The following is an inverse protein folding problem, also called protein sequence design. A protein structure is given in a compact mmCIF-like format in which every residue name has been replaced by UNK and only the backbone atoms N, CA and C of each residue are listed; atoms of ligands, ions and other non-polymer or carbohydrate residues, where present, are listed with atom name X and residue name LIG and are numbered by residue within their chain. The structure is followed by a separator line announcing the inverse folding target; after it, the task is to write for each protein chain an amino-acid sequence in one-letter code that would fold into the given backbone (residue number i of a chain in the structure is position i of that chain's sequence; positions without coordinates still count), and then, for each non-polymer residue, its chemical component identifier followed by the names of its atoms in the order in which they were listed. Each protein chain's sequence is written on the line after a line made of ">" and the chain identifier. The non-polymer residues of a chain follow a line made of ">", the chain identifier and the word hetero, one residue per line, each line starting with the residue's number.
data_IF_154229964300
#
_entry.id   IF_154229964300
#
_cell.length_a   1.000
_cell.length_b   1.000
_cell.length_c   1.000
_cell.angle_alpha   90.00
_cell.angle_beta   90.00
_cell.angle_gamma   90.00
#
_symmetry.space_group_name_H-M   'P 1'
#
loop_
_entity.id
_entity.type
_entity.pdbx_description
1 polymer ?
#
# COMPACT_ATOMS: atom_id res chain seq x y z
N UNK A 1 12.13 -1.05 -11.69
CA UNK A 1 12.15 -2.22 -12.37
C UNK A 1 10.85 -2.61 -12.45
N UNK A 2 10.42 -3.36 -13.24
CA UNK A 2 9.16 -4.26 -13.76
C UNK A 2 9.09 -5.62 -14.04
N UNK A 3 7.80 -5.87 -12.96
CA UNK A 3 7.55 -7.20 -13.04
C UNK A 3 6.11 -7.40 -13.12
N UNK A 4 5.97 -8.64 -13.63
CA UNK A 4 4.93 -9.33 -14.09
C UNK A 4 4.37 -10.89 -13.83
N UNK A 5 3.29 -11.35 -13.28
CA UNK A 5 2.99 -12.29 -13.24
C UNK A 5 1.52 -12.56 -13.40
N UNK A 6 1.25 -13.91 -14.02
CA UNK A 6 0.35 -14.63 -14.20
C UNK A 6 -0.65 -15.09 -12.99
N UNK A 7 0.27 -16.25 -13.16
CA UNK A 7 -0.41 -17.32 -12.32
C UNK A 7 0.75 -18.06 -11.26
N UNK A 8 1.18 -17.33 -10.16
CA UNK A 8 2.10 -18.06 -9.15
C UNK A 8 2.41 -16.77 -8.43
N UNK A 9 3.51 -16.88 -7.33
CA UNK A 9 4.11 -16.14 -6.58
C UNK A 9 4.89 -15.11 -7.20
N UNK A 10 5.11 -13.78 -7.03
CA UNK A 10 6.15 -12.78 -7.02
C UNK A 10 6.77 -12.68 -5.61
N UNK A 11 8.06 -12.56 -5.54
CA UNK A 11 8.71 -12.28 -4.49
C UNK A 11 10.06 -11.12 -4.82
N UNK A 12 9.94 -10.40 -4.36
CA UNK A 12 10.98 -9.04 -4.08
C UNK A 12 12.17 -9.08 -3.17
N UNK A 13 12.68 -9.09 -2.93
CA UNK A 13 13.25 -8.84 -1.54
C UNK A 13 15.11 -8.26 -1.67
N UNK A 14 14.70 -6.87 -0.10
CA UNK A 14 16.16 -6.30 -0.28
C UNK A 14 16.13 -4.98 -1.56
N UNK A 15 15.17 -4.93 -2.79
CA UNK A 15 15.31 -3.88 -3.57
C UNK A 15 15.40 -2.55 -3.31
N UNK A 16 16.20 -1.92 -4.22
CA UNK A 16 16.38 -0.41 -3.91
C UNK A 16 16.34 0.27 -5.50
N UNK A 17 15.06 1.70 -5.06
CA UNK A 17 15.19 2.21 -6.76
C UNK A 17 13.00 2.17 -6.82
N UNK A 18 12.63 1.77 -7.95
CA UNK A 18 11.54 2.19 -8.33
C UNK A 18 11.17 0.96 -8.70
N UNK A 19 9.89 0.12 -8.10
CA UNK A 19 9.21 -0.79 -8.85
C UNK A 19 7.56 -0.50 -9.27
N UNK A 20 7.55 -1.18 -10.27
CA UNK A 20 6.50 -1.41 -11.23
C UNK A 20 6.03 -2.81 -11.13
N UNK A 21 4.75 -3.50 -10.39
CA UNK A 21 4.86 -4.69 -10.39
C UNK A 21 3.31 -5.24 -10.87
N UNK A 22 2.70 -6.15 -11.54
CA UNK A 22 1.76 -6.37 -11.74
C UNK A 22 1.32 -8.14 -11.25
N UNK A 23 0.37 -8.66 -11.18
CA UNK A 23 -0.50 -9.62 -10.35
C UNK A 23 -1.36 -9.64 -11.14
N UNK A 24 -1.92 -11.07 -11.55
CA UNK A 24 -3.13 -11.57 -11.36
C UNK A 24 -3.65 -12.39 -10.72
N UNK A 25 -3.19 -13.67 -10.23
CA UNK A 25 -3.40 -14.62 -9.66
C UNK A 25 -2.34 -15.20 -8.84
N UNK A 26 -2.50 -14.90 -7.22
CA UNK A 26 -1.54 -15.61 -6.46
C UNK A 26 -0.70 -14.70 -5.77
N UNK A 27 -0.08 -15.04 -5.41
CA UNK A 27 0.70 -14.35 -3.79
C UNK A 27 1.78 -13.24 -4.67
N UNK A 28 2.04 -11.94 -3.60
CA UNK A 28 2.73 -11.50 -4.19
C UNK A 28 3.60 -10.29 -2.85
N UNK A 29 4.95 -10.94 -2.37
CA UNK A 29 5.76 -10.41 -1.85
C UNK A 29 6.82 -9.06 -2.05
N UNK A 30 6.55 -7.98 -1.71
CA UNK A 30 7.79 -7.21 -2.20
C UNK A 30 8.18 -6.38 -1.08
N UNK A 31 9.62 -6.34 -0.60
CA UNK A 31 10.41 -5.49 0.31
C UNK A 31 11.68 -4.86 -0.25
N UNK A 32 11.57 -4.14 -0.02
CA UNK A 32 13.01 -2.91 -0.19
C UNK A 32 13.11 -1.58 -0.03
N UNK A 33 13.96 -0.36 -0.44
CA UNK A 33 14.38 0.80 -0.24
C UNK A 33 13.47 1.44 -1.31
N UNK A 34 12.32 2.13 -1.43
CA UNK A 34 11.43 2.42 -2.72
C UNK A 34 11.66 4.02 -2.98
N UNK A 35 11.94 4.55 -3.77
CA UNK A 35 11.34 5.78 -4.04
C UNK A 35 10.11 6.44 -5.06
N UNK A 36 9.65 5.24 -5.31
CA UNK A 36 8.58 5.04 -6.28
C UNK A 36 7.80 3.95 -6.26
N UNK A 37 6.79 3.36 -5.96
CA UNK A 37 5.78 2.50 -5.89
C UNK A 37 4.32 2.26 -6.93
N UNK A 38 4.43 1.30 -7.82
CA UNK A 38 3.22 1.02 -8.59
C UNK A 38 3.14 -0.26 -8.43
N UNK A 39 1.91 -0.77 -7.67
CA UNK A 39 2.04 -2.05 -7.49
C UNK A 39 0.06 -2.21 -7.89
N UNK A 40 -0.11 -3.45 -9.23
CA UNK A 40 -1.38 -3.74 -9.29
C UNK A 40 -1.74 -5.21 -8.89
N UNK A 41 -2.98 -5.68 -8.52
CA UNK A 41 -3.17 -7.16 -8.25
C UNK A 41 -4.73 -7.05 -8.41
N UNK A 42 -5.09 -8.44 -9.22
CA UNK A 42 -6.56 -9.07 -9.34
C UNK A 42 -6.67 -9.80 -8.40
N UNK A 43 -6.61 -10.85 -8.36
CA UNK A 43 -7.08 -11.88 -7.37
C UNK A 43 -5.63 -12.87 -6.40
N UNK A 44 -5.29 -12.02 -5.24
CA UNK A 44 -4.05 -12.11 -4.86
C UNK A 44 -3.69 -11.34 -3.01
N UNK A 45 -2.67 -11.70 -2.59
CA UNK A 45 -2.66 -11.60 -1.95
C UNK A 45 -1.08 -10.50 -1.65
N UNK A 46 -1.07 -9.64 -1.65
CA UNK A 46 -0.31 -8.37 -1.20
C UNK A 46 0.32 -8.42 -0.04
N UNK A 47 1.68 -8.53 0.00
CA UNK A 47 1.96 -8.69 1.43
C UNK A 47 3.70 -7.56 0.74
N UNK A 48 3.22 -5.92 0.84
CA UNK A 48 4.11 -4.36 0.76
C UNK A 48 4.98 -4.37 1.70
N UNK A 49 6.28 -4.31 1.72
CA UNK A 49 6.68 -3.60 3.01
C UNK A 49 7.72 -2.59 2.11
N UNK A 50 7.80 -1.57 2.89
CA UNK A 50 8.62 -0.24 2.54
C UNK A 50 9.71 -0.23 3.57
N UNK A 51 11.23 -0.81 3.03
CA UNK A 51 11.97 -0.63 4.14
C UNK A 51 12.35 0.61 4.85
N UNK A 52 12.98 1.04 6.21
CA UNK A 52 13.43 1.77 6.40
C UNK A 52 14.84 3.13 5.98
N UNK A 53 14.44 4.35 5.95
CA UNK A 53 15.21 5.10 5.36
C UNK A 53 15.21 5.12 3.65
N UNK A 54 14.05 4.39 3.23
CA UNK A 54 12.81 4.70 1.82
C UNK A 54 12.28 6.39 2.33
N UNK A 55 12.59 6.74 0.95
CA UNK A 55 12.12 7.91 0.65
C UNK A 55 11.40 8.28 -0.44
N UNK A 56 9.81 8.17 -0.59
CA UNK A 56 8.91 9.09 -1.66
C UNK A 56 9.27 9.88 -2.06
N UNK A 57 9.51 10.32 -3.30
CA UNK A 57 10.18 10.78 -4.05
C UNK A 57 8.99 11.50 -5.25
N UNK A 58 7.74 10.48 -5.75
CA UNK A 58 6.99 10.59 -6.72
C UNK A 58 5.89 9.67 -5.91
N UNK A 59 4.57 10.00 -6.78
CA UNK A 59 3.24 9.61 -6.60
C UNK A 59 3.59 8.01 -7.15
N UNK A 60 3.16 7.89 -5.60
CA UNK A 60 2.72 6.12 -5.63
C UNK A 60 1.24 5.53 -5.39
N UNK A 61 1.73 4.10 -5.70
CA UNK A 61 0.15 3.60 -5.93
C UNK A 61 -0.18 2.49 -5.95
N UNK A 62 -0.69 1.67 -5.05
CA UNK A 62 -1.11 0.10 -4.88
C UNK A 62 -2.86 -0.17 -5.55
N UNK A 63 -3.14 -0.98 -6.31
CA UNK A 63 -4.36 -1.34 -6.88
C UNK A 63 -4.26 -2.47 -6.57
N UNK A 64 -5.30 -2.90 -5.76
CA UNK A 64 -5.82 -4.70 -5.76
C UNK A 64 -7.79 -4.54 -6.13
N UNK A 65 -7.59 -5.69 -6.54
CA UNK A 65 -9.23 -5.96 -7.06
C UNK A 65 -10.23 -6.74 -5.66
N UNK A 66 -8.94 -8.09 -5.71
CA UNK A 66 -9.82 -8.97 -4.43
C UNK A 66 -8.48 -9.48 -3.76
N UNK A 67 -8.44 -9.93 -2.21
CA UNK A 67 -7.88 -10.38 -1.84
C UNK A 67 -6.96 -9.88 -0.76
N UNK A 68 -5.77 -10.21 -0.45
CA UNK A 68 -5.50 -9.74 0.92
C UNK A 68 -4.67 -8.65 0.89
N UNK A 69 -4.12 -7.37 1.12
CA UNK A 69 -3.59 -5.92 1.31
C UNK A 69 -3.07 -5.60 2.59
N UNK A 70 -1.54 -6.57 2.60
CA UNK A 70 -0.97 -6.06 3.90
C UNK A 70 0.36 -5.26 3.94
N UNK A 71 -0.16 -4.30 4.26
CA UNK A 71 1.58 -2.86 4.10
C UNK A 71 2.08 -2.15 5.51
N UNK A 72 3.77 -2.56 5.05
CA UNK A 72 4.12 -1.94 6.23
C UNK A 72 5.20 -1.03 5.82
N UNK A 73 4.94 0.24 6.31
CA UNK A 73 5.70 1.49 6.40
C UNK A 73 6.48 1.60 7.57
N UNK A 74 7.65 2.45 6.87
CA UNK A 74 8.60 3.05 8.26
C UNK A 74 8.05 3.81 8.83
N UNK A 75 7.77 4.56 10.43
CA UNK A 75 7.26 5.23 10.55
C UNK A 75 7.55 6.75 10.16
N UNK A 76 8.87 6.83 9.57
CA UNK A 76 9.77 8.27 9.68
C UNK A 76 9.25 8.13 8.15
N UNK A 77 8.28 7.42 7.37
CA UNK A 77 7.85 7.82 6.35
C UNK A 77 6.94 9.42 6.40
N UNK A 78 7.42 10.17 5.26
CA UNK A 78 6.84 11.39 4.92
C UNK A 78 6.01 11.47 3.60
N UNK A 79 4.70 10.98 3.87
CA UNK A 79 3.73 10.84 2.57
C UNK A 79 2.36 11.50 2.88
N UNK A 80 1.40 11.66 1.15
CA UNK A 80 0.19 11.94 1.67
C UNK A 80 -0.44 10.65 1.80
N UNK A 81 -1.43 9.73 2.40
CA UNK A 81 -2.14 8.64 2.22
C UNK A 81 -3.59 8.82 2.30
N UNK A 82 -3.95 8.29 0.98
CA UNK A 82 -4.91 8.28 0.50
C UNK A 82 -5.97 6.53 0.09
N UNK A 83 -6.19 6.23 1.04
CA UNK A 83 -6.66 4.41 0.91
C UNK A 83 -7.96 4.22 1.04
N UNK A 84 -8.35 3.63 -0.05
CA UNK A 84 -9.93 3.17 -0.07
C UNK A 84 -10.25 1.69 -0.32
N UNK A 85 -10.90 1.16 0.21
CA UNK A 85 -11.63 -0.05 -0.21
C UNK A 85 -13.19 -0.10 -0.54
N UNK A 86 -14.13 -1.00 -1.45
CA UNK A 86 -15.31 -0.74 -1.62
C UNK A 86 -15.87 -1.56 -0.45
N UNK A 87 -16.04 -2.69 -0.31
CA UNK A 87 -16.86 -3.63 0.50
C UNK A 87 -15.77 -3.91 1.82
N UNK A 88 -14.43 -4.39 1.66
CA UNK A 88 -13.47 -4.58 2.08
C UNK A 88 -13.31 -3.98 3.89
N UNK A 89 -12.79 -4.35 5.20
CA UNK A 89 -12.06 -3.80 5.81
C UNK A 89 -10.90 -3.34 5.92
N UNK A 90 -10.42 -1.60 6.33
CA UNK A 90 -9.63 -0.83 6.49
C UNK A 90 -9.12 -0.89 8.01
N UNK A 91 -8.11 -1.36 8.13
CA UNK A 91 -7.17 -1.66 9.55
C UNK A 91 -6.27 -0.53 9.43
N UNK A 92 -5.87 0.05 9.86
CA UNK A 92 -4.42 1.56 10.00
C UNK A 92 -4.37 1.68 11.70
N UNK A 93 -2.91 1.38 11.54
CA UNK A 93 -2.26 1.49 12.80
C UNK A 93 -1.28 2.21 13.05
N UNK A 94 -1.05 3.30 11.90
CA UNK A 94 0.10 3.99 11.83
C UNK A 94 -0.13 5.11 12.32
N UNK A 95 0.67 6.18 12.96
CA UNK A 95 0.37 6.80 13.68
C UNK A 95 0.04 8.34 12.59
N UNK A 96 -1.22 8.08 11.68
CA UNK A 96 -1.01 9.32 10.71
C UNK A 96 -1.82 10.34 11.39
N UNK A 97 -1.75 11.48 10.59
CA UNK A 97 -2.55 13.01 10.96
C UNK A 97 -3.35 12.74 10.06
N UNK A 98 -4.76 12.82 10.45
CA UNK A 98 -5.88 12.63 9.17
C UNK A 98 -6.64 13.90 8.93
N UNK A 99 -6.77 14.26 8.06
CA UNK A 99 -7.19 15.88 7.93
C UNK A 99 -8.61 15.27 7.52
N UNK A 100 -9.46 13.98 7.06
CA UNK A 100 -10.71 13.98 7.34
C UNK A 100 -10.77 12.92 7.74
N UNK A 101 -11.83 12.34 8.84
CA UNK A 101 -12.58 11.13 9.12
C UNK A 101 -13.93 11.25 9.04
N UNK A 102 -14.17 10.51 8.00
CA UNK A 102 -15.87 10.53 8.21
C UNK A 102 -16.13 9.26 8.65
N UNK A 103 -16.28 9.50 10.05
CA UNK A 103 -16.86 8.47 10.93
C UNK A 103 -18.36 8.52 11.04
N UNK A 104 -19.14 8.20 10.05
CA UNK A 104 -20.13 7.63 9.84
C UNK A 104 -20.14 6.29 10.21
N UNK A 105 -20.34 6.18 11.48
CA UNK A 105 -20.71 4.59 11.68
C UNK A 105 -20.10 3.38 11.20
N UNK A 106 -19.63 2.54 11.82
CA UNK A 106 -18.40 1.71 12.28
C UNK A 106 -18.40 0.72 10.68
N UNK A 107 -17.14 0.94 10.20
CA UNK A 107 -16.38 0.41 8.94
C UNK A 107 -15.70 1.10 8.17
N UNK A 108 -14.96 2.24 8.41
CA UNK A 108 -14.48 3.15 7.29
C UNK A 108 -14.20 2.58 5.98
N UNK A 109 -14.56 2.45 4.79
CA UNK A 109 -13.83 2.00 3.58
C UNK A 109 -12.50 3.02 3.06
N UNK A 110 -12.62 4.33 3.94
CA UNK A 110 -11.76 5.14 2.97
C UNK A 110 -11.28 5.98 4.50
N UNK A 111 -9.74 6.49 3.67
CA UNK A 111 -8.99 6.63 5.21
C UNK A 111 -8.20 8.24 4.36
N UNK A 112 -8.28 8.88 4.36
CA UNK A 112 -7.22 10.13 3.91
C UNK A 112 -6.60 11.21 5.23
N UNK A 113 -5.50 11.07 4.77
CA UNK A 113 -4.61 11.61 5.85
C UNK A 113 -3.06 11.97 5.60
N UNK A 114 -2.01 12.28 6.28
CA UNK A 114 -0.81 12.78 6.07
C UNK A 114 -0.02 12.09 7.05
N UNK A 115 1.31 11.26 6.61
CA UNK A 115 2.49 10.52 7.49
C UNK A 115 3.59 11.52 7.49
N UNK A 116 3.45 11.80 9.06
CA UNK A 116 4.44 12.72 9.53
C UNK A 116 4.34 14.47 8.73
N UNK A 117 5.78 15.25 8.02
CA UNK A 117 5.06 15.95 7.17
C UNK A 117 4.27 16.17 6.14
N UNK A 118 3.87 15.07 5.66
CA UNK A 118 2.98 14.57 4.36
C UNK A 118 4.15 15.05 3.25
N UNK A 119 3.90 15.13 2.40
CA UNK A 119 4.35 15.25 0.90
C UNK A 119 4.41 14.73 -0.36
N UNK A 120 4.68 13.73 -1.18
CA UNK A 120 4.21 12.85 -2.31
C UNK A 120 3.15 12.01 -1.52
N UNK A 121 1.91 12.07 -3.09
CA UNK A 121 0.90 11.26 -2.75
C UNK A 121 1.18 9.69 -2.70
N UNK A 122 0.54 9.15 -1.71
CA UNK A 122 0.63 7.18 -1.64
C UNK A 122 -0.93 6.95 -1.79
N UNK A 123 -1.07 6.34 -2.89
CA UNK A 123 -2.98 6.15 -2.70
C UNK A 123 -2.83 4.68 -2.80
N UNK A 124 -4.02 3.51 -1.87
CA UNK A 124 -4.31 2.46 -2.02
C UNK A 124 -5.51 2.06 -2.06
N UNK A 125 -5.92 1.68 -3.09
CA UNK A 125 -7.71 0.99 -3.51
C UNK A 125 -7.64 -0.06 -3.51
N UNK A 126 -8.60 -0.88 -2.63
CA UNK A 126 -9.23 -2.23 -2.59
C UNK A 126 -10.31 -2.31 -3.68
N UNK A 127 -11.16 -2.98 -4.47
CA UNK A 127 -12.49 -3.19 -4.44
C UNK A 127 -12.94 -3.74 -2.64
N UNK A 128 -12.73 -5.54 -3.14
CA UNK A 128 -13.35 -6.40 -1.82
C UNK A 128 -12.39 -6.57 -0.96
N UNK A 129 -11.42 -6.24 -1.23
CA UNK A 129 -10.02 -7.34 -0.25
C UNK A 129 -10.14 -6.19 0.73
N UNK A 130 -9.60 -6.52 1.88
CA UNK A 130 -9.39 -6.20 3.82
C UNK A 130 -7.90 -5.33 3.19
N UNK A 131 -7.83 -4.19 3.74
CA UNK A 131 -6.33 -3.27 3.77
C UNK A 131 -5.94 -3.28 5.17
N UNK A 132 -5.17 -4.19 5.68
CA UNK A 132 -4.01 -3.83 6.75
C UNK A 132 -2.69 -2.63 6.47
N UNK A 133 -2.36 -1.96 7.22
CA UNK A 133 -1.58 -0.92 7.26
C UNK A 133 -0.68 -0.88 8.66
N UNK A 134 0.47 -0.96 8.77
CA UNK A 134 1.05 -0.97 10.27
C UNK A 134 2.36 -0.55 9.87
N UNK A 135 2.95 -0.17 11.40
CA UNK A 135 4.03 0.54 11.22
C UNK A 135 5.09 -0.40 10.94
N UNK A 136 6.17 -0.59 10.52
CA UNK A 136 7.46 -1.09 10.81
C UNK A 136 8.15 -1.32 12.32
#
# INVERSE_FOLDING_TARGET
>A
MHLVASDGSVSLHNAIGTVDARGSDGSMKIDGQFTMVQVETSDGNLDFTLSPGSQLTSASRIKSSDGRVSIRLPQALSADMDVATGDGHLNCTLPLTMDHYDSRESGGHHLHGHLNNGGVPFSIRASDGNVSITAL
#
